data_IF_092325665810
#
_entry.id   IF_092325665810
#
_cell.length_a   1.000
_cell.length_b   1.000
_cell.length_c   1.000
_cell.angle_alpha   90.00
_cell.angle_beta   90.00
_cell.angle_gamma   90.00
#
_symmetry.space_group_name_H-M   'P 1'
#
loop_
_entity.id
_entity.type
_entity.pdbx_description
1 polymer ?
#
# COMPACT_ATOMS: atom_id res chain seq x y z
N UNK A 1 0.04 -3.53 21.61
CA UNK A 1 -0.57 -2.36 20.53
C UNK A 1 -0.89 -1.55 21.07
N UNK A 2 -1.08 -0.07 20.66
CA UNK A 2 -1.39 1.37 20.88
C UNK A 2 -2.91 1.13 21.40
N UNK A 3 -3.50 2.11 21.80
CA UNK A 3 -4.47 2.41 22.62
C UNK A 3 -5.84 2.50 21.17
N UNK A 4 -6.74 2.71 21.22
CA UNK A 4 -7.86 3.27 19.52
C UNK A 4 -7.78 4.70 19.61
N UNK A 5 -7.67 4.87 18.42
CA UNK A 5 -6.78 6.67 17.82
C UNK A 5 -8.15 7.56 17.39
N UNK A 6 -7.99 8.83 17.71
CA UNK A 6 -8.82 9.50 16.79
C UNK A 6 -8.45 9.63 15.80
N UNK A 7 -9.06 8.89 14.57
CA UNK A 7 -8.43 8.63 13.55
C UNK A 7 -9.46 7.37 12.51
N UNK A 8 -9.28 7.29 11.70
CA UNK A 8 -10.14 6.45 10.71
C UNK A 8 -9.38 5.32 10.75
N UNK A 9 -8.17 5.08 11.06
CA UNK A 9 -7.44 3.60 10.79
C UNK A 9 -7.34 2.32 12.38
N UNK A 10 -8.69 2.90 12.78
CA UNK A 10 -8.82 1.50 13.83
C UNK A 10 -9.62 0.13 13.04
N UNK A 11 -9.11 -1.14 13.41
CA UNK A 11 -9.47 -1.81 13.16
C UNK A 11 -10.23 -2.88 13.95
N UNK A 12 -11.89 -3.15 13.39
CA UNK A 12 -12.37 -3.97 14.60
C UNK A 12 -11.23 -5.77 14.46
N UNK A 13 -11.50 -6.51 15.28
CA UNK A 13 -11.09 -7.35 15.88
C UNK A 13 -11.21 -8.46 13.93
N UNK A 14 -12.36 -8.40 14.08
CA UNK A 14 -12.43 -9.44 12.83
C UNK A 14 -11.23 -9.63 11.46
N UNK A 15 -10.67 -7.52 11.45
CA UNK A 15 -9.80 -7.01 10.32
C UNK A 15 -8.44 -7.65 10.61
N UNK A 16 -8.14 -7.96 11.81
CA UNK A 16 -6.89 -9.01 12.30
C UNK A 16 -6.95 -9.82 12.10
N UNK A 17 -8.14 -10.97 12.52
CA UNK A 17 -8.08 -11.89 12.01
C UNK A 17 -8.19 -12.66 10.58
N UNK A 18 -9.24 -11.57 9.73
CA UNK A 18 -8.74 -11.85 8.37
C UNK A 18 -7.72 -11.53 7.50
N UNK A 19 -6.50 -10.98 8.03
CA UNK A 19 -5.42 -10.77 7.76
C UNK A 19 -4.21 -11.84 8.45
N UNK A 20 -4.37 -12.70 9.66
CA UNK A 20 -3.90 -13.66 10.14
C UNK A 20 -4.14 -14.78 9.17
N UNK A 21 -5.77 -15.19 8.99
CA UNK A 21 -5.96 -16.37 8.07
C UNK A 21 -5.13 -16.02 6.41
N UNK A 22 -5.06 -14.57 5.57
CA UNK A 22 -4.19 -14.44 4.76
C UNK A 22 -3.08 -14.71 4.87
N UNK A 23 -2.39 -14.34 5.53
CA UNK A 23 -0.92 -14.94 6.12
C UNK A 23 -0.66 -16.45 6.22
N UNK A 24 -1.19 -17.21 7.00
CA UNK A 24 -1.45 -18.56 7.19
C UNK A 24 -1.56 -19.17 5.98
N UNK A 25 -2.67 -18.37 5.03
CA UNK A 25 -3.06 -19.15 3.78
C UNK A 25 -1.96 -19.29 2.65
N UNK A 26 -1.02 -17.96 3.03
CA UNK A 26 0.58 -17.70 2.02
C UNK A 26 1.44 -18.74 2.40
N UNK A 27 1.37 -19.11 3.89
CA UNK A 27 2.58 -19.71 4.48
C UNK A 27 2.56 -21.16 4.46
N UNK A 28 1.78 -21.64 4.58
CA UNK A 28 0.97 -23.04 4.38
C UNK A 28 1.10 -23.40 2.33
N UNK A 29 1.88 -24.71 2.06
CA UNK A 29 1.95 -24.77 0.96
C UNK A 29 1.33 -26.31 1.27
N UNK A 30 -0.12 -26.03 1.25
CA UNK A 30 -1.00 -27.28 1.51
C UNK A 30 -2.26 -26.72 1.06
N UNK A 31 -3.31 -27.41 0.04
CA UNK A 31 -4.47 -26.88 -0.45
C UNK A 31 -5.34 -26.93 0.62
N UNK A 32 -5.66 -25.87 1.51
CA UNK A 32 -6.42 -25.74 2.07
C UNK A 32 -7.29 -24.89 1.63
N UNK A 33 -8.75 -25.17 1.98
CA UNK A 33 -10.12 -24.53 1.60
C UNK A 33 -10.28 -22.98 2.61
N UNK A 34 -10.16 -22.24 2.22
CA UNK A 34 -10.15 -20.77 2.84
C UNK A 34 -11.48 -20.69 3.78
N UNK A 35 -11.39 -20.87 4.75
CA UNK A 35 -12.75 -21.14 5.94
C UNK A 35 -12.09 -20.92 7.14
N UNK A 36 -12.79 -20.45 8.17
CA UNK A 36 -12.69 -20.26 9.69
C UNK A 36 -11.69 -21.29 10.29
N UNK A 37 -12.05 -22.63 9.69
CA UNK A 37 -11.12 -23.91 10.08
C UNK A 37 -9.63 -23.35 10.19
N UNK A 38 -9.48 -22.75 9.49
CA UNK A 38 -7.52 -22.07 9.01
C UNK A 38 -7.32 -21.65 10.65
N UNK A 39 -8.42 -21.06 11.47
CA UNK A 39 -8.04 -20.43 12.65
C UNK A 39 -8.05 -21.58 13.31
N UNK A 40 -8.25 -22.45 13.93
CA UNK A 40 -8.71 -23.73 14.68
C UNK A 40 -7.35 -23.64 15.19
N UNK A 41 -5.89 -24.03 14.66
CA UNK A 41 -5.00 -23.60 15.59
C UNK A 41 -4.27 -22.21 16.27
N UNK A 42 -5.13 -21.61 15.87
CA UNK A 42 -4.29 -19.72 16.14
C UNK A 42 -5.32 -19.45 17.30
N UNK A 43 -4.57 -19.00 18.21
CA UNK A 43 -4.97 -18.27 19.61
C UNK A 43 -4.51 -16.74 19.16
N UNK A 44 -5.26 -15.83 19.27
CA UNK A 44 -5.22 -14.34 18.54
C UNK A 44 -5.66 -13.49 20.00
N UNK A 45 -4.70 -12.82 20.50
CA UNK A 45 -4.78 -12.09 21.65
C UNK A 45 -4.83 -10.70 21.76
N UNK A 46 -6.03 -9.66 21.56
CA UNK A 46 -6.24 -8.67 21.36
C UNK A 46 -6.28 -7.79 21.98
N UNK A 47 -5.75 -6.79 22.78
CA UNK A 47 -6.12 -6.07 24.17
C UNK A 47 -7.01 -5.08 23.80
N UNK A 48 -8.08 -5.29 24.74
CA UNK A 48 -9.50 -4.45 25.03
C UNK A 48 -9.04 -2.82 24.55
N UNK A 49 -9.85 -2.11 23.72
CA UNK A 49 -9.64 -0.93 23.69
C UNK A 49 -8.28 -0.15 22.88
N UNK A 50 -7.83 -1.07 22.29
CA UNK A 50 -6.74 -0.92 21.29
C UNK A 50 -7.39 -0.71 19.82
N UNK A 51 -6.55 -0.16 19.51
CA UNK A 51 -6.60 0.25 17.55
C UNK A 51 -6.73 -0.83 17.11
N UNK A 52 -6.84 -1.89 17.60
CA UNK A 52 -7.44 -3.13 16.98
C UNK A 52 -8.45 -4.08 17.67
N UNK A 53 -8.57 -3.69 18.69
CA UNK A 53 -10.29 -3.81 19.08
C UNK A 53 -10.58 -2.78 19.37
N UNK A 54 -11.87 -1.46 18.84
CA UNK A 54 -11.56 -0.14 18.85
C UNK A 54 -13.31 -0.17 19.95
N UNK A 55 -13.62 0.81 20.51
CA UNK A 55 -14.78 1.01 20.53
C UNK A 55 -16.15 0.91 19.59
N UNK A 56 -17.30 0.58 19.52
CA UNK A 56 -18.43 1.03 18.78
C UNK A 56 -18.26 2.37 17.67
N UNK A 57 -17.77 3.45 18.58
CA UNK A 57 -17.76 4.39 18.12
C UNK A 57 -17.06 5.20 17.67
N UNK A 58 -15.52 4.52 17.16
CA UNK A 58 -14.48 4.37 16.28
C UNK A 58 -14.56 4.94 15.12
N UNK A 59 -14.26 5.44 14.49
CA UNK A 59 -14.12 5.79 12.63
C UNK A 59 -13.18 4.10 12.48
N UNK A 60 -13.35 3.36 11.43
CA UNK A 60 -12.94 2.28 11.28
C UNK A 60 -12.48 1.73 9.72
N UNK A 61 -13.00 3.08 8.62
CA UNK A 61 -12.92 2.40 6.93
C UNK A 61 -11.27 2.71 6.91
N UNK A 62 -10.27 3.04 7.41
CA UNK A 62 -8.74 3.23 7.27
C UNK A 62 -8.50 1.72 7.95
N UNK A 63 -8.95 0.90 8.47
CA UNK A 63 -8.66 -0.06 9.51
C UNK A 63 -8.25 -1.47 8.36
N UNK A 64 -9.42 -1.75 7.30
CA UNK A 64 -9.44 -2.60 6.11
C UNK A 64 -8.23 -2.15 5.11
N UNK A 65 -8.37 -0.44 5.11
CA UNK A 65 -6.95 -0.31 3.93
C UNK A 65 -6.00 -0.11 4.08
N UNK A 66 -5.51 -0.01 5.58
CA UNK A 66 -4.19 0.70 5.73
C UNK A 66 -3.44 -0.05 7.02
N UNK A 67 -4.07 -0.53 8.00
CA UNK A 67 -3.84 -1.29 8.75
C UNK A 67 -4.28 -3.02 8.97
N UNK A 68 -4.79 -3.44 8.05
CA UNK A 68 -4.87 -4.68 7.51
C UNK A 68 -3.25 -5.04 7.18
N UNK A 69 -3.13 -4.72 6.16
CA UNK A 69 -1.93 -4.02 5.22
C UNK A 69 -0.53 -4.13 6.30
N UNK A 70 -0.62 -3.53 7.24
CA UNK A 70 0.28 -3.56 8.49
C UNK A 70 0.26 -4.64 9.30
N UNK A 71 -0.71 -5.43 9.70
CA UNK A 71 -1.04 -6.59 10.33
C UNK A 71 0.12 -7.86 9.55
N UNK A 72 -0.54 -7.40 8.15
CA UNK A 72 0.19 -8.39 7.29
C UNK A 72 1.82 -8.19 7.29
N UNK A 73 1.85 -7.19 6.82
CA UNK A 73 3.54 -7.14 6.67
C UNK A 73 4.38 -7.46 8.36
N UNK A 74 3.57 -7.70 9.45
CA UNK A 74 4.42 -7.63 10.89
C UNK A 74 4.11 -9.15 10.75
N UNK A 75 3.48 -9.83 10.57
CA UNK A 75 2.82 -11.33 10.17
C UNK A 75 4.29 -11.73 9.51
N UNK A 76 4.04 -11.66 8.20
CA UNK A 76 5.24 -12.23 7.01
C UNK A 76 7.03 -11.88 7.19
N UNK A 77 6.87 -10.65 8.57
CA UNK A 77 7.83 -10.53 8.34
C UNK A 77 8.76 -11.22 9.72
N UNK A 78 7.61 -11.50 10.36
CA UNK A 78 7.96 -12.40 11.94
C UNK A 78 8.27 -13.56 11.49
N UNK A 79 7.99 -14.05 10.58
CA UNK A 79 8.00 -15.79 10.02
C UNK A 79 9.42 -15.51 8.51
N UNK A 80 9.49 -14.04 8.60
CA UNK A 80 10.89 -14.20 7.69
C UNK A 80 10.33 -14.78 6.44
N UNK A 81 9.11 -14.63 6.15
CA UNK A 81 8.96 -15.31 4.39
C UNK A 81 9.15 -14.56 3.41
N UNK A 82 8.94 -13.07 3.64
CA UNK A 82 9.40 -12.50 2.11
C UNK A 82 9.19 -10.60 3.00
N UNK A 83 10.02 -9.83 2.04
CA UNK A 83 10.20 -8.28 2.35
C UNK A 83 8.93 -7.87 1.93
N UNK A 84 8.73 -6.49 2.76
CA UNK A 84 7.29 -5.87 2.86
C UNK A 84 7.07 -5.73 1.57
N UNK A 85 5.73 -5.09 1.42
CA UNK A 85 5.09 -4.99 0.01
C UNK A 85 5.16 -3.67 0.48
N UNK A 86 4.11 -2.90 -0.92
CA UNK A 86 4.09 -1.34 -0.20
C UNK A 86 3.64 -0.92 1.14
N UNK A 87 2.42 -2.11 1.52
CA UNK A 87 2.10 -1.71 2.81
C UNK A 87 0.74 -1.00 2.88
N UNK A 88 0.08 -0.76 2.01
CA UNK A 88 -0.65 0.27 2.08
C UNK A 88 -1.76 0.25 0.49
N UNK A 89 -3.15 0.69 0.26
CA UNK A 89 -3.68 0.47 -0.85
C UNK A 89 -3.77 1.89 -1.68
N UNK A 90 -2.82 2.96 -0.78
CA UNK A 90 -3.12 4.13 -1.56
C UNK A 90 -4.27 4.88 -2.22
N UNK A 91 -5.50 4.79 -1.23
CA UNK A 91 -6.62 5.17 -1.18
C UNK A 91 -7.07 6.49 -1.43
N UNK A 92 -7.58 6.42 -3.00
CA UNK A 92 -7.93 8.01 -3.05
C UNK A 92 -9.77 8.21 -3.12
N UNK A 93 -10.04 9.41 -2.79
CA UNK A 93 -11.17 9.69 -2.92
C UNK A 93 -11.30 10.96 -3.59
N UNK A 94 -12.22 11.50 -4.03
CA UNK A 94 -12.73 12.94 -4.80
C UNK A 94 -13.96 12.85 -4.64
N UNK A 95 -14.61 13.89 -4.84
CA UNK A 95 -15.96 14.30 -5.44
C UNK A 95 -16.31 15.69 -5.04
N UNK A 96 -17.50 15.95 -5.44
CA UNK A 96 -18.53 16.68 -4.94
C UNK A 96 -20.14 16.26 -4.40
N UNK A 97 -20.93 17.36 -3.80
CA UNK A 97 -22.60 17.01 -4.00
C UNK A 97 -22.64 16.16 -4.98
N UNK A 98 -22.31 15.74 -5.92
CA UNK A 98 -23.41 15.53 -7.24
C UNK A 98 -22.81 13.97 -7.63
N UNK A 99 -21.28 13.57 -7.15
CA UNK A 99 -20.77 12.76 -7.49
C UNK A 99 -19.16 12.38 -6.62
N UNK A 100 -18.91 11.24 -6.23
CA UNK A 100 -17.96 10.29 -5.44
C UNK A 100 -17.09 9.71 -6.28
N UNK A 101 -15.95 9.58 -6.28
CA UNK A 101 -15.27 8.39 -6.82
C UNK A 101 -13.88 7.97 -5.99
N UNK A 102 -13.81 6.31 -6.00
CA UNK A 102 -13.40 5.73 -5.38
C UNK A 102 -12.21 4.87 -5.67
N UNK A 103 -10.82 5.20 -5.42
CA UNK A 103 -9.74 4.10 -5.73
C UNK A 103 -9.04 3.62 -4.67
N UNK A 104 -8.63 2.92 -5.31
CA UNK A 104 -6.96 2.11 -5.00
C UNK A 104 -5.89 2.00 -5.53
N UNK A 105 -4.65 2.45 -5.37
CA UNK A 105 -3.73 2.22 -6.08
C UNK A 105 -2.59 1.72 -5.79
N UNK A 106 -1.96 0.48 -6.93
CA UNK A 106 -1.17 -0.45 -6.46
C UNK A 106 -0.04 0.17 -5.98
N UNK A 107 1.06 -0.98 -6.04
CA UNK A 107 2.39 -0.46 -6.07
C UNK A 107 3.42 -1.34 -6.06
N UNK A 108 4.68 -1.48 -4.92
CA UNK A 108 5.70 -2.76 -5.26
C UNK A 108 5.04 -3.79 -4.39
N UNK A 109 5.16 -4.98 -5.02
CA UNK A 109 5.29 -6.17 -4.06
C UNK A 109 6.89 -6.23 -3.67
N UNK A 110 6.67 -7.08 -2.09
CA UNK A 110 8.09 -6.84 -1.58
C UNK A 110 8.77 -8.82 -2.09
N UNK A 111 9.73 -8.70 -2.15
CA UNK A 111 10.54 -9.84 -3.10
C UNK A 111 10.72 -11.01 -1.58
N UNK A 112 10.92 -12.34 -2.20
CA UNK A 112 11.23 -13.30 -1.31
C UNK A 112 12.57 -13.99 -1.62
N UNK A 113 12.52 -15.05 -0.89
CA UNK A 113 13.70 -16.17 -0.84
C UNK A 113 13.62 -16.54 -2.73
N UNK A 114 12.93 -16.66 -3.44
CA UNK A 114 12.96 -17.09 -4.83
C UNK A 114 12.10 -16.15 -5.79
N UNK A 115 11.77 -15.03 -5.54
CA UNK A 115 11.20 -14.21 -6.48
C UNK A 115 11.56 -12.70 -6.06
N UNK A 116 11.46 -12.05 -7.43
CA UNK A 116 11.66 -10.84 -7.05
C UNK A 116 10.09 -10.27 -7.05
N UNK A 117 9.88 -9.09 -6.54
CA UNK A 117 8.90 -7.78 -6.46
C UNK A 117 7.86 -7.95 -7.56
N UNK A 118 6.80 -7.99 -7.85
CA UNK A 118 5.70 -7.50 -9.08
C UNK A 118 5.83 -5.89 -8.87
N UNK A 119 6.29 -5.15 -9.71
CA UNK A 119 5.96 -4.02 -9.92
C UNK A 119 4.38 -3.09 -10.27
N UNK A 120 4.23 -2.43 -9.19
CA UNK A 120 2.26 -1.55 -9.98
C UNK A 120 1.00 -2.46 -9.81
N UNK A 121 0.78 -3.20 -8.58
CA UNK A 121 0.25 -4.26 -8.68
C UNK A 121 -0.48 -3.94 -7.18
N UNK A 122 -1.88 -4.51 -7.12
CA UNK A 122 -2.19 -4.64 -5.81
C UNK A 122 -1.63 -6.17 -5.06
N UNK A 123 -1.87 -5.94 -3.66
CA UNK A 123 -1.16 -6.71 -2.67
C UNK A 123 -1.52 -7.14 -2.04
N UNK A 124 -1.74 -8.28 -1.23
CA UNK A 124 -2.00 -8.46 -0.07
C UNK A 124 -3.56 -8.41 0.13
N UNK A 125 -4.28 -7.40 1.16
CA UNK A 125 -5.07 -7.06 1.46
C UNK A 125 -6.16 -6.25 0.72
N UNK A 126 -5.69 -6.55 -0.54
CA UNK A 126 -5.91 -5.70 -2.05
C UNK A 126 -6.88 -6.24 -3.05
N UNK A 127 -7.62 -6.33 -3.58
CA UNK A 127 -8.24 -7.45 -4.47
C UNK A 127 -9.30 -6.46 -5.41
N UNK A 128 -8.50 -5.34 -5.87
CA UNK A 128 -9.29 -4.52 -6.99
C UNK A 128 -8.62 -4.27 -8.45
N UNK A 129 -9.52 -4.19 -9.11
CA UNK A 129 -9.16 -3.52 -10.52
C UNK A 129 -8.96 -2.06 -10.75
N UNK A 130 -7.80 -1.64 -11.16
CA UNK A 130 -7.95 -0.32 -11.54
C UNK A 130 -8.51 0.22 -12.45
N UNK A 131 -9.34 1.75 -12.47
CA UNK A 131 -10.22 2.29 -13.74
C UNK A 131 -9.54 2.52 -14.97
N UNK A 132 -9.44 1.85 -16.29
CA UNK A 132 -9.54 2.44 -17.34
C UNK A 132 -8.98 4.11 -17.85
N UNK A 133 -8.09 4.51 -17.98
CA UNK A 133 -7.89 5.84 -18.15
C UNK A 133 -8.83 6.57 -19.25
N UNK A 134 -9.18 6.05 -20.17
CA UNK A 134 -9.89 6.40 -21.19
C UNK A 134 -12.04 6.78 -19.89
N UNK A 135 -11.97 5.68 -19.22
CA UNK A 135 -13.47 5.60 -18.31
C UNK A 135 -13.17 6.75 -17.46
N UNK A 136 -11.94 6.81 -16.71
CA UNK A 136 -11.68 7.76 -15.57
C UNK A 136 -12.19 9.38 -16.13
N UNK A 137 -11.31 9.39 -17.46
CA UNK A 137 -11.51 11.19 -17.93
C UNK A 137 -12.71 11.27 -18.52
N UNK A 138 -13.48 10.35 -19.20
CA UNK A 138 -14.66 10.53 -19.27
C UNK A 138 -15.83 10.72 -18.56
N UNK A 139 -15.69 10.09 -17.45
CA UNK A 139 -16.34 10.07 -16.10
C UNK A 139 -16.42 11.51 -15.14
N UNK A 140 -15.60 11.57 -15.01
CA UNK A 140 -15.04 12.35 -14.09
C UNK A 140 -14.10 13.73 -14.28
N UNK A 141 -14.37 15.05 -13.98
CA UNK A 141 -13.54 16.22 -14.01
C UNK A 141 -12.46 16.00 -13.98
N UNK A 142 -11.76 15.45 -14.88
CA UNK A 142 -9.93 14.87 -14.47
C UNK A 142 -9.72 14.98 -16.06
N UNK A 143 -8.23 15.14 -15.90
CA UNK A 143 -7.34 14.95 -16.88
C UNK A 143 -6.20 13.96 -16.20
N UNK A 144 -5.73 13.01 -16.82
CA UNK A 144 -4.66 11.87 -16.23
C UNK A 144 -3.39 12.02 -16.95
N UNK A 145 -2.13 13.24 -16.66
CA UNK A 145 -1.28 13.25 -17.31
C UNK A 145 -0.32 12.19 -17.12
N UNK A 146 -0.32 11.41 -16.09
CA UNK A 146 0.80 10.09 -15.84
C UNK A 146 0.07 8.96 -14.98
N UNK A 147 -0.18 8.29 -15.73
CA UNK A 147 0.42 6.95 -15.16
C UNK A 147 1.20 5.93 -15.54
N UNK A 148 1.95 5.50 -14.74
CA UNK A 148 2.53 4.54 -14.78
C UNK A 148 3.69 3.92 -14.07
N UNK A 149 4.42 2.94 -13.83
CA UNK A 149 5.94 2.71 -13.02
C UNK A 149 6.89 3.71 -12.31
N UNK A 150 6.45 3.74 -11.16
CA UNK A 150 7.40 4.71 -10.36
C UNK A 150 9.18 3.65 -10.76
N UNK A 151 9.79 3.66 -11.43
CA UNK A 151 11.12 3.26 -12.02
C UNK A 151 12.13 3.55 -10.57
N UNK A 152 12.81 2.52 -10.25
CA UNK A 152 13.83 2.45 -9.40
C UNK A 152 13.67 2.73 -7.91
N UNK A 153 11.55 2.24 -7.41
CA UNK A 153 11.29 2.16 -6.11
C UNK A 153 11.23 1.06 -5.73
N UNK A 154 11.60 0.62 -5.93
CA UNK A 154 11.95 -1.29 -5.50
C UNK A 154 13.37 -1.18 -4.92
N UNK A 155 13.16 -1.77 -3.32
CA UNK A 155 14.28 -1.99 -2.69
C UNK A 155 15.27 -2.95 -3.67
N UNK A 156 16.85 -2.55 -3.53
CA UNK A 156 17.52 -3.79 -3.90
C UNK A 156 18.00 -4.52 -3.25
N UNK A 157 18.15 -6.21 -4.16
CA UNK A 157 18.73 -7.17 -3.24
C UNK A 157 19.21 -8.28 -3.91
N UNK A 158 19.57 -9.21 -3.69
CA UNK A 158 19.82 -10.80 -4.22
C UNK A 158 18.17 -10.61 -5.23
N UNK A 159 17.10 -9.84 -4.65
CA UNK A 159 15.58 -10.57 -5.14
C UNK A 159 15.48 -8.71 -5.41
N UNK A 160 15.57 -8.02 -6.03
CA UNK A 160 14.99 -7.06 -6.06
C UNK A 160 13.45 -6.83 -5.67
N UNK A 161 12.68 -5.92 -5.14
CA UNK A 161 11.26 -5.51 -4.81
C UNK A 161 10.63 -4.98 -5.68
N UNK A 162 9.16 -4.91 -6.13
CA UNK A 162 8.94 -4.11 -7.26
C UNK A 162 8.72 -2.88 -7.36
N UNK A 163 8.72 -2.30 -8.50
CA UNK A 163 8.12 -0.60 -8.50
C UNK A 163 6.93 -0.30 -7.79
N UNK A 164 7.02 1.08 -7.56
CA UNK A 164 5.26 1.54 -7.21
C UNK A 164 4.92 1.96 -8.52
N UNK A 165 3.63 2.94 -8.37
CA UNK A 165 2.77 3.63 -9.33
C UNK A 165 3.20 5.07 -9.02
N UNK A 166 3.13 5.88 -10.35
CA UNK A 166 3.05 7.35 -10.18
C UNK A 166 1.61 7.72 -10.85
N UNK A 167 0.88 8.42 -10.64
CA UNK A 167 -0.25 9.09 -10.87
C UNK A 167 0.06 10.92 -10.51
N UNK A 168 -0.26 11.47 -12.03
CA UNK A 168 -0.21 12.92 -11.94
C UNK A 168 -2.10 13.01 -12.67
N UNK A 169 -3.44 13.73 -11.89
CA UNK A 169 -4.39 13.85 -11.87
C UNK A 169 -4.52 15.43 -12.05
N UNK A 170 -5.07 15.94 -13.01
CA UNK A 170 -5.88 17.35 -13.15
C UNK A 170 -7.08 17.61 -12.99
N UNK A 171 -7.12 18.60 -12.07
CA UNK A 171 -8.84 18.64 -11.69
C UNK A 171 -9.84 19.60 -12.06
N UNK A 172 -10.50 19.40 -13.38
CA UNK A 172 -11.47 20.71 -14.36
C UNK A 172 -12.11 21.04 -13.42
N UNK A 173 -12.43 20.96 -12.24
CA UNK A 173 -13.71 21.39 -11.35
C UNK A 173 -13.36 21.44 -10.28
N UNK A 174 -13.59 22.35 -9.31
CA UNK A 174 -13.39 22.48 -7.56
C UNK A 174 -13.80 21.00 -7.16
N UNK A 175 -13.25 20.31 -6.41
CA UNK A 175 -13.75 19.09 -5.80
C UNK A 175 -13.09 18.75 -4.11
N UNK A 176 -13.58 18.59 -3.33
CA UNK A 176 -12.87 18.00 -2.13
C UNK A 176 -12.28 16.18 -2.42
N UNK A 177 -11.21 16.52 -1.89
CA UNK A 177 -9.84 15.01 -2.21
C UNK A 177 -9.77 14.99 -1.11
N UNK A 178 -9.45 13.30 -0.62
CA UNK A 178 -9.10 13.07 -0.07
C UNK A 178 -8.08 11.91 -0.01
N UNK A 179 -7.12 11.83 0.72
CA UNK A 179 -6.09 10.50 0.58
C UNK A 179 -5.48 10.08 2.01
N UNK A 180 -5.87 8.82 1.91
CA UNK A 180 -5.68 7.65 2.86
C UNK A 180 -4.60 6.83 2.87
N UNK A 181 -3.53 7.04 3.08
CA UNK A 181 -2.38 6.45 2.36
C UNK A 181 -1.26 6.28 3.93
N UNK A 182 -0.63 5.01 3.36
CA UNK A 182 0.57 4.58 4.05
C UNK A 182 2.50 4.81 3.60
N UNK A 183 3.19 4.54 4.32
CA UNK A 183 4.37 4.10 3.66
C UNK A 183 5.33 5.60 3.69
N UNK A 184 4.80 6.75 3.82
CA UNK A 184 5.14 8.05 3.40
C UNK A 184 6.22 8.56 4.61
N UNK A 185 6.46 8.27 5.61
CA UNK A 185 7.03 8.43 7.10
C UNK A 185 8.45 7.15 6.85
N UNK A 186 7.37 6.01 7.22
CA UNK A 186 8.24 4.65 6.85
C UNK A 186 8.63 3.67 5.91
N UNK A 187 9.90 3.45 5.47
CA UNK A 187 9.71 2.47 4.70
C UNK A 187 8.67 1.41 4.24
N UNK A 188 8.67 0.49 3.12
CA UNK A 188 8.68 -0.70 2.85
C UNK A 188 9.73 -1.35 2.97
N UNK A 189 9.96 -2.48 4.21
CA UNK A 189 11.52 -2.83 4.65
C UNK A 189 11.64 -3.78 4.09
N UNK A 190 13.10 -3.99 3.57
CA UNK A 190 13.71 -5.29 2.67
C UNK A 190 13.63 -6.39 3.89
N UNK A 191 14.40 -7.57 3.53
CA UNK A 191 14.60 -8.76 4.63
C UNK A 191 15.74 -9.64 4.24
N UNK A 192 16.53 -10.20 5.32
CA UNK A 192 17.48 -11.28 5.02
C UNK A 192 18.69 -9.98 4.15
N UNK A 193 19.04 -8.66 4.73
CA UNK A 193 19.82 -7.90 4.03
C UNK A 193 19.37 -7.46 2.70
N UNK A 194 18.51 -6.87 2.13
CA UNK A 194 17.59 -6.82 1.07
C UNK A 194 17.69 -5.13 1.48
N UNK A 195 17.63 -4.24 0.71
CA UNK A 195 17.21 -2.85 0.93
C UNK A 195 15.50 -2.44 1.07
N UNK A 196 15.60 -1.73 1.94
CA UNK A 196 14.14 -0.63 1.74
C UNK A 196 13.67 -0.75 0.51
N UNK A 197 11.86 -0.22 0.13
CA UNK A 197 11.41 0.03 -0.80
C UNK A 197 11.09 1.78 -0.53
N UNK A 198 11.44 2.60 -1.72
CA UNK A 198 11.28 3.83 -1.76
C UNK A 198 9.90 4.02 -0.95
N UNK A 199 9.80 4.97 -0.09
CA UNK A 199 8.60 5.63 0.74
C UNK A 199 7.77 6.35 -0.68
N UNK A 200 6.49 6.23 -0.37
CA UNK A 200 5.58 7.20 -1.22
C UNK A 200 5.35 8.82 -0.72
N UNK A 201 4.78 8.93 -1.80
CA UNK A 201 4.13 10.57 -1.27
C UNK A 201 3.64 11.41 -2.03
N UNK A 202 2.23 11.97 -1.68
CA UNK A 202 1.63 12.88 -1.99
C UNK A 202 2.00 14.71 -2.34
N UNK A 203 1.75 15.58 -3.36
CA UNK A 203 2.11 16.33 -4.13
C UNK A 203 0.39 17.22 -4.13
N UNK A 204 0.68 18.08 -3.95
CA UNK A 204 -0.35 19.14 -4.90
C UNK A 204 0.36 20.26 -5.65
N UNK A 205 0.27 20.40 -6.71
CA UNK A 205 0.42 21.47 -7.68
C UNK A 205 -0.28 22.79 -7.64
N UNK A 206 -0.36 23.67 -7.03
CA UNK A 206 -1.14 24.66 -7.20
C UNK A 206 -1.27 25.51 -9.07
N UNK A 207 -1.87 26.08 -8.62
CA UNK A 207 -2.00 26.88 -9.87
C UNK A 207 -1.00 27.99 -10.18
N UNK A 208 -0.08 28.67 -9.03
CA UNK A 208 0.99 29.35 -9.09
C UNK A 208 2.29 28.62 -8.93
N UNK A 209 2.22 27.08 -9.32
CA UNK A 209 3.17 26.22 -9.31
C UNK A 209 3.99 25.83 -8.15
N UNK A 210 3.21 26.22 -6.88
CA UNK A 210 3.83 25.86 -5.84
C UNK A 210 3.58 24.35 -5.76
N UNK A 211 4.74 23.24 -5.54
CA UNK A 211 4.56 22.34 -4.67
C UNK A 211 3.92 21.84 -3.46
N UNK A 212 2.83 21.37 -2.72
CA UNK A 212 2.74 21.19 -1.99
C UNK A 212 2.93 20.11 -1.04
N UNK A 213 3.65 19.61 -0.44
CA UNK A 213 3.29 17.78 0.53
C UNK A 213 2.50 17.80 0.75
N UNK A 214 1.04 17.07 0.65
CA UNK A 214 0.38 16.41 1.61
C UNK A 214 0.24 15.37 2.57
N UNK A 215 1.53 15.08 2.75
CA UNK A 215 1.46 14.13 3.87
C UNK A 215 0.69 12.60 3.35
N UNK A 216 0.84 11.69 3.88
CA UNK A 216 0.18 10.76 4.08
C UNK A 216 -1.35 10.20 3.99
N UNK A 217 -2.03 11.26 5.19
CA UNK A 217 -3.55 11.71 5.69
C UNK A 217 -4.15 12.59 5.42
N UNK A 218 -5.09 12.88 4.46
CA UNK A 218 -5.15 14.54 4.10
C UNK A 218 -6.40 14.35 4.02
N UNK A 219 -7.31 15.35 3.44
CA UNK A 219 -8.71 15.61 2.68
C UNK A 219 -8.46 17.24 2.82
N UNK A 220 -8.61 17.64 1.81
CA UNK A 220 -8.34 19.36 1.03
C UNK A 220 -9.50 19.61 0.15
N UNK A 221 -9.71 21.12 0.09
CA UNK A 221 -10.17 21.55 -1.55
C UNK A 221 -9.22 21.56 -2.34
N UNK A 222 -9.98 21.24 -3.50
CA UNK A 222 -8.86 21.44 -4.94
C UNK A 222 -9.29 22.17 -5.78
N UNK A 223 -8.78 23.25 -6.52
CA UNK A 223 -9.26 23.96 -7.41
C UNK A 223 -8.89 23.26 -8.87
N UNK A 224 -10.08 23.92 -9.51
CA UNK A 224 -10.26 23.69 -11.37
C UNK A 224 -8.54 23.71 -11.67
N UNK A 225 -7.83 22.94 -12.33
CA UNK A 225 -6.22 23.48 -12.61
C UNK A 225 -5.34 22.99 -11.97
N UNK A 226 -5.35 22.62 -10.88
CA UNK A 226 -4.61 21.86 -10.16
C UNK A 226 -4.63 20.60 -10.26
N UNK A 227 -3.02 20.30 -9.94
CA UNK A 227 -2.94 18.45 -9.73
C UNK A 227 -2.39 17.70 -8.87
N UNK A 228 -3.37 16.68 -8.45
CA UNK A 228 -2.47 15.77 -7.56
C UNK A 228 -1.22 14.80 -8.47
N UNK A 229 -0.20 14.65 -7.87
CA UNK A 229 0.50 13.74 -7.59
C UNK A 229 0.42 13.21 -6.65
N UNK A 230 0.78 11.31 -7.38
CA UNK A 230 0.94 10.23 -6.77
C UNK A 230 2.11 9.36 -6.41
N UNK A 231 2.37 9.66 -5.61
CA UNK A 231 3.95 8.56 -6.04
C UNK A 231 3.40 6.81 -4.67
N UNK A 232 3.30 5.73 -5.66
CA UNK A 232 3.05 5.01 -4.35
C UNK A 232 4.49 4.34 -4.13
N UNK A 233 4.24 3.36 -3.13
CA UNK A 233 5.89 3.11 -2.29
C UNK A 233 6.46 1.82 -3.29
N UNK A 234 7.41 1.52 -3.35
CA UNK A 234 7.87 0.47 -3.63
C UNK A 234 7.68 -0.96 -2.78
N UNK A 235 8.29 -2.03 -3.21
CA UNK A 235 7.87 -3.04 -2.50
C UNK A 235 9.98 -3.18 -1.54
N UNK A 236 10.03 -3.96 -0.41
CA UNK A 236 11.23 -4.00 -0.08
C UNK A 236 11.86 -4.96 -1.05
N UNK A 237 13.43 -4.94 -1.09
CA UNK A 237 14.56 -6.44 -1.26
C UNK A 237 14.55 -7.34 -0.54
N UNK A 238 14.97 -8.65 -1.04
CA UNK A 238 15.31 -9.25 -0.38
C UNK A 238 16.79 -10.42 -0.53
N UNK A 239 16.95 -10.33 0.59
CA UNK A 239 18.52 -10.85 0.36
C UNK A 239 19.97 -9.48 0.28
N UNK A 240 21.04 -10.22 0.58
CA UNK A 240 22.06 -8.82 0.01
C UNK A 240 22.63 -8.72 -1.35
N UNK A 241 22.30 -7.30 -1.84
CA UNK A 241 22.72 -6.89 -3.39
C UNK A 241 23.81 -6.95 -3.40
N UNK A 242 25.26 -7.19 -2.67
CA UNK A 242 26.63 -7.30 -2.78
C UNK A 242 26.49 -9.09 -3.52
N UNK A 243 25.42 -9.90 -2.70
CA UNK A 243 26.31 -11.41 -3.37
C UNK A 243 25.46 -11.49 -5.28
N UNK A 244 24.90 -10.15 -4.95
CA UNK A 244 24.12 -10.54 -7.30
C UNK A 244 25.38 -10.25 -7.65
N UNK A 245 25.87 -9.27 -7.64
CA UNK A 245 27.41 -8.88 -8.12
C UNK A 245 28.67 -9.81 -8.42
N UNK A 246 28.70 -11.15 -7.28
CA UNK A 246 29.32 -11.94 -7.41
C UNK A 246 28.82 -12.70 -8.36
N UNK A 247 27.88 -13.09 -8.50
CA UNK A 247 27.73 -14.19 -9.35
C UNK A 247 27.45 -14.08 -10.65
N UNK A 248 27.15 -12.48 -11.05
CA UNK A 248 27.05 -12.06 -12.56
C UNK A 248 28.61 -12.22 -13.43
N UNK A 249 29.67 -11.97 -12.05
CA UNK A 249 31.47 -12.11 -12.66
C UNK A 249 31.40 -13.44 -12.65
N UNK A 250 30.95 -14.35 -12.38
CA UNK A 250 31.31 -15.86 -12.76
C UNK A 250 30.79 -16.77 -13.50
N UNK A 251 29.32 -16.09 -14.14
CA UNK A 251 28.43 -16.11 -14.88
C UNK A 251 29.51 -15.89 -16.85
N UNK A 252 30.18 -15.38 -16.54
CA UNK A 252 31.37 -14.49 -17.78
C UNK A 252 32.65 -15.12 -18.09
N UNK A 253 32.36 -16.34 -17.39
CA UNK A 253 34.00 -17.02 -17.85
C UNK A 253 33.18 -18.75 -17.82
#
# INVERSE_FOLDING_TARGET
TSPEVYGNWNAPQAVTAAAVIYCLRCLVDVDIPLNQGCLAPVTIHIPEGSFLSPSDKAAVVGGNVLTSQRITDVILTAFQACACSQGCMNNLTFGDDTFGYYETIGGGSGAGPTWDGTSGIQCHMTNTRMTDPEIFEQRYPVLLHKFGLRENSGGAGYHRGGDGLIREIEFRQPVVVSILSERRVHAPRGLKGGMDGARGANYLIKKDKRRVYLGGKNSLKVDAGEILQIYTPGGGGFGSPLLCLYMHLHSLV
#
